data_IF_576456464699
#
_entry.id   IF_576456464699
#
_cell.length_a   1.000
_cell.length_b   1.000
_cell.length_c   1.000
_cell.angle_alpha   90.00
_cell.angle_beta   90.00
_cell.angle_gamma   90.00
#
_symmetry.space_group_name_H-M   'P 1'
#
loop_
_entity.id
_entity.type
_entity.pdbx_description
1 polymer ?
#
# COMPACT_ATOMS: atom_id res chain seq x y z
N UNK A 1 -13.10 -2.01 -12.14
CA UNK A 1 -12.67 -0.91 -11.67
C UNK A 1 -12.04 -0.25 -10.98
N UNK A 2 -11.53 -0.84 -10.10
CA UNK A 2 -9.94 -0.68 -8.92
C UNK A 2 -8.99 -0.75 -9.40
N UNK A 3 -8.49 -2.11 -10.05
CA UNK A 3 -7.43 -2.70 -10.80
C UNK A 3 -7.14 -1.45 -11.78
N UNK A 4 -7.92 -1.26 -12.86
CA UNK A 4 -8.17 -0.42 -14.04
C UNK A 4 -7.35 0.88 -13.86
N UNK A 5 -7.66 1.25 -12.53
CA UNK A 5 -7.42 3.05 -11.93
C UNK A 5 -6.12 2.25 -11.61
N UNK A 6 -5.61 1.32 -10.78
CA UNK A 6 -4.14 0.95 -10.20
C UNK A 6 -3.40 1.08 -11.12
N UNK A 7 -4.18 0.42 -11.89
CA UNK A 7 -2.49 -0.02 -13.09
C UNK A 7 -2.33 1.11 -14.20
N UNK A 8 -3.14 2.02 -14.36
CA UNK A 8 -3.07 3.33 -14.56
C UNK A 8 -2.12 4.29 -14.23
N UNK A 9 -2.78 4.16 -12.57
CA UNK A 9 -2.05 5.33 -11.85
C UNK A 9 -0.94 4.69 -11.32
N UNK A 10 0.03 3.39 -11.82
CA UNK A 10 0.79 3.20 -11.72
C UNK A 10 1.74 3.32 -12.77
N UNK A 11 0.95 2.82 -14.54
CA UNK A 11 2.02 3.50 -15.33
C UNK A 11 1.92 4.81 -15.70
N UNK A 12 1.42 5.88 -14.82
CA UNK A 12 1.63 6.97 -14.91
C UNK A 12 2.73 7.43 -13.57
N UNK A 13 3.30 6.93 -12.49
CA UNK A 13 3.89 6.98 -11.48
C UNK A 13 5.38 6.57 -12.63
N UNK A 14 5.38 5.01 -13.18
CA UNK A 14 6.61 4.74 -14.09
C UNK A 14 7.04 6.06 -15.04
N UNK A 15 6.15 6.38 -15.88
CA UNK A 15 6.15 7.35 -16.74
C UNK A 15 7.39 8.68 -16.05
N UNK A 16 6.10 9.70 -15.02
CA UNK A 16 6.68 10.56 -14.40
C UNK A 16 7.93 10.14 -13.89
N UNK A 17 8.24 9.25 -13.51
CA UNK A 17 9.77 8.96 -12.53
C UNK A 17 10.65 8.84 -13.90
N UNK A 18 10.69 8.12 -14.46
CA UNK A 18 11.67 8.26 -16.05
C UNK A 18 11.59 9.51 -16.67
N UNK A 19 10.56 10.24 -16.92
CA UNK A 19 10.34 11.73 -17.23
C UNK A 19 11.39 12.69 -15.87
N UNK A 20 11.09 12.62 -14.97
CA UNK A 20 12.01 13.42 -13.97
C UNK A 20 13.56 13.42 -13.95
N UNK A 21 13.54 11.72 -13.86
CA UNK A 21 15.02 11.32 -14.22
C UNK A 21 15.91 11.49 -15.23
N UNK A 22 15.21 11.79 -16.50
CA UNK A 22 15.48 11.87 -17.40
C UNK A 22 16.32 13.46 -18.00
N UNK A 23 15.44 14.19 -17.11
CA UNK A 23 15.66 15.47 -17.19
C UNK A 23 17.10 16.36 -16.83
N UNK A 24 17.16 15.43 -15.43
CA UNK A 24 18.36 16.36 -14.75
C UNK A 24 19.33 15.15 -14.33
N UNK A 25 20.72 15.83 -15.02
CA UNK A 25 21.79 15.19 -15.40
C UNK A 25 22.38 15.19 -14.12
N UNK A 26 22.17 15.90 -12.62
CA UNK A 26 23.17 16.11 -11.62
C UNK A 26 23.17 14.91 -10.81
N UNK A 27 22.21 13.30 -11.03
CA UNK A 27 22.51 12.77 -10.29
C UNK A 27 23.46 11.37 -10.58
N UNK A 28 24.32 11.99 -11.79
CA UNK A 28 25.31 11.09 -12.36
C UNK A 28 26.29 11.57 -11.75
N UNK A 29 26.82 12.10 -10.55
CA UNK A 29 27.67 12.66 -9.75
C UNK A 29 28.45 13.04 -8.72
N UNK A 30 26.99 12.12 -7.38
CA UNK A 30 27.07 12.63 -6.27
C UNK A 30 27.42 11.20 -5.59
N UNK A 31 27.59 10.00 -6.13
CA UNK A 31 27.82 8.84 -5.81
C UNK A 31 29.11 8.62 -5.21
N UNK A 32 30.09 9.50 -6.45
CA UNK A 32 31.72 9.10 -5.85
C UNK A 32 32.54 10.22 -5.03
N UNK A 33 32.11 11.22 -4.47
CA UNK A 33 31.90 12.90 -4.46
C UNK A 33 32.40 13.19 -2.58
N UNK A 34 31.20 11.55 -1.81
CA UNK A 34 31.51 12.01 -0.53
C UNK A 34 32.16 10.70 0.26
N UNK A 35 33.66 11.17 0.33
CA UNK A 35 34.54 10.47 0.81
C UNK A 35 33.81 9.83 2.44
N UNK A 36 33.92 8.79 2.75
CA UNK A 36 33.64 8.38 4.20
C UNK A 36 33.86 9.55 5.47
N UNK A 37 33.30 10.54 5.58
CA UNK A 37 33.24 11.59 6.64
C UNK A 37 32.21 10.28 7.62
N UNK A 38 32.43 9.75 8.81
CA UNK A 38 31.43 9.27 9.61
C UNK A 38 31.26 10.17 10.64
N UNK A 39 29.54 10.61 10.18
CA UNK A 39 28.85 11.09 11.23
C UNK A 39 28.68 10.05 12.55
N UNK A 40 29.46 10.10 13.52
CA UNK A 40 29.72 10.00 14.77
C UNK A 40 27.92 10.04 15.59
N UNK A 41 27.76 8.89 15.20
CA UNK A 41 27.20 7.80 16.62
C UNK A 41 25.90 8.59 17.40
N UNK A 42 24.99 8.57 16.92
CA UNK A 42 23.56 8.24 17.71
C UNK A 42 22.18 7.61 17.30
N UNK A 43 22.79 6.53 15.87
CA UNK A 43 21.97 5.64 16.00
C UNK A 43 22.93 4.38 15.64
N UNK A 44 22.48 3.83 16.98
CA UNK A 44 22.54 2.12 17.04
C UNK A 44 22.67 1.66 15.60
N UNK A 45 23.78 0.95 15.03
CA UNK A 45 24.45 -0.13 14.54
C UNK A 45 22.78 -0.51 13.89
N UNK A 46 22.68 -0.18 12.46
CA UNK A 46 21.79 -0.25 11.78
C UNK A 46 22.34 -1.55 10.79
N UNK A 47 22.29 -3.04 10.83
CA UNK A 47 22.52 -3.91 10.74
C UNK A 47 22.36 -3.54 8.91
N UNK A 48 23.73 -3.56 8.44
CA UNK A 48 23.06 -4.19 6.65
C UNK A 48 22.57 -5.46 6.33
N UNK A 49 21.54 -5.33 5.86
CA UNK A 49 20.69 -6.50 5.69
C UNK A 49 21.67 -7.30 4.41
N UNK A 50 22.43 -8.03 5.17
CA UNK A 50 23.29 -8.81 3.74
C UNK A 50 22.72 -10.40 4.13
N UNK A 51 23.03 -10.70 3.38
CA UNK A 51 22.72 -12.63 3.30
C UNK A 51 22.95 -13.43 4.28
N UNK A 52 23.94 -13.34 4.49
CA UNK A 52 25.50 -13.50 5.91
C UNK A 52 24.52 -13.35 7.06
N UNK A 53 23.34 -12.63 7.42
CA UNK A 53 22.34 -12.18 8.49
C UNK A 53 21.72 -13.24 8.84
N UNK A 54 20.85 -13.91 7.68
CA UNK A 54 19.69 -14.54 7.86
C UNK A 54 20.19 -16.08 7.53
N UNK A 55 21.35 -16.79 7.71
CA UNK A 55 21.63 -18.26 7.07
C UNK A 55 21.53 -19.06 8.41
N UNK A 56 21.29 -18.54 9.81
CA UNK A 56 20.90 -18.66 10.78
C UNK A 56 19.44 -19.41 10.91
N UNK A 57 18.82 -18.83 10.04
CA UNK A 57 17.31 -19.43 9.98
C UNK A 57 17.31 -20.64 8.86
N UNK A 58 18.30 -20.81 8.37
CA UNK A 58 18.28 -22.22 7.33
C UNK A 58 17.92 -23.37 8.15
N UNK A 59 17.44 -24.00 8.58
CA UNK A 59 17.01 -25.14 9.35
C UNK A 59 17.59 -26.09 8.25
N UNK A 60 18.14 -27.32 8.95
CA UNK A 60 18.92 -28.76 8.75
C UNK A 60 17.50 -29.25 7.96
N UNK A 61 17.65 -30.23 6.75
CA UNK A 61 16.54 -30.40 5.90
C UNK A 61 15.84 -31.21 6.07
N UNK A 62 15.00 -31.41 6.73
CA UNK A 62 14.06 -32.54 7.43
C UNK A 62 13.17 -32.78 6.34
N UNK A 63 13.37 -33.81 5.79
CA UNK A 63 11.98 -34.63 4.59
C UNK A 63 10.60 -34.29 5.61
N UNK A 64 10.28 -34.89 6.78
CA UNK A 64 9.07 -34.32 7.40
C UNK A 64 8.51 -32.97 7.02
N UNK A 65 9.46 -32.29 7.14
CA UNK A 65 8.68 -30.71 6.81
C UNK A 65 8.74 -30.48 5.98
N UNK A 66 8.64 -30.80 4.97
CA UNK A 66 8.18 -30.92 3.31
C UNK A 66 6.95 -31.46 3.30
N UNK A 67 6.89 -32.65 3.80
CA UNK A 67 5.84 -33.22 3.88
C UNK A 67 4.74 -32.28 4.59
N UNK A 68 4.34 -31.72 5.91
CA UNK A 68 3.93 -30.42 6.22
C UNK A 68 3.74 -29.46 5.15
N UNK A 69 4.96 -29.32 4.82
CA UNK A 69 4.17 -27.66 3.91
C UNK A 69 3.33 -27.93 2.79
N UNK A 70 3.86 -29.12 2.29
CA UNK A 70 2.58 -29.48 1.10
C UNK A 70 1.24 -30.01 1.39
N UNK A 71 1.22 -30.60 2.81
CA UNK A 71 -0.26 -31.12 3.14
C UNK A 71 -0.82 -29.88 3.24
N UNK A 72 -0.62 -29.00 4.30
CA UNK A 72 -1.09 -27.51 4.76
C UNK A 72 -1.73 -27.34 3.42
N UNK A 73 -1.63 -26.53 2.27
CA UNK A 73 -1.53 -25.89 1.36
C UNK A 73 -2.99 -26.84 0.49
N UNK A 74 -2.59 -28.30 0.30
CA UNK A 74 -3.33 -29.36 -0.59
C UNK A 74 -4.68 -29.53 0.60
N UNK A 75 -4.58 -29.02 1.53
CA UNK A 75 -5.85 -29.16 2.46
C UNK A 75 -6.67 -27.90 2.52
N UNK A 76 -6.27 -26.80 1.90
CA UNK A 76 -7.01 -25.73 1.47
C UNK A 76 -7.61 -25.62 0.33
N UNK A 77 -6.77 -26.38 -0.67
CA UNK A 77 -6.80 -26.46 -2.12
C UNK A 77 -7.84 -27.78 -1.77
N UNK A 78 -8.37 -29.13 -1.09
CA UNK A 78 -9.46 -29.74 -0.91
C UNK A 78 -10.53 -29.02 -0.38
N UNK A 79 -10.54 -28.42 0.51
CA UNK A 79 -11.77 -27.64 0.95
C UNK A 79 -12.49 -26.86 -0.23
N UNK A 80 -11.52 -25.96 -0.66
CA UNK A 80 -12.27 -24.96 -1.82
C UNK A 80 -12.79 -25.90 -3.00
N UNK A 81 -11.56 -26.94 -3.16
CA UNK A 81 -12.56 -27.60 -4.44
C UNK A 81 -13.87 -28.84 -3.56
N UNK A 82 -14.10 -28.88 -2.15
CA UNK A 82 -15.02 -29.80 -1.81
C UNK A 82 -16.36 -28.52 -2.38
N UNK A 83 -15.80 -27.70 -1.67
CA UNK A 83 -16.96 -26.15 -2.03
C UNK A 83 -17.37 -25.90 -3.48
N UNK A 84 -16.27 -25.94 -4.12
CA UNK A 84 -16.76 -26.10 -5.54
C UNK A 84 -17.62 -26.71 -6.21
N UNK A 85 -17.33 -27.97 -5.69
CA UNK A 85 -18.39 -29.39 -5.90
C UNK A 85 -19.40 -29.21 -5.82
N UNK A 86 -19.90 -28.54 -4.52
CA UNK A 86 -21.15 -27.82 -4.60
C UNK A 86 -21.84 -26.97 -4.53
N UNK A 87 -20.86 -25.77 -5.28
CA UNK A 87 -21.55 -24.46 -6.38
C UNK A 87 -22.61 -25.07 -7.45
N UNK A 88 -23.47 -24.72 -7.34
CA UNK A 88 -24.92 -24.81 -8.60
C UNK A 88 -24.00 -24.03 -9.98
N UNK A 89 -23.25 -22.47 -9.64
CA UNK A 89 -22.58 -21.62 -10.03
C UNK A 89 -21.18 -21.13 -10.30
N UNK A 90 -20.11 -21.78 -11.33
CA UNK A 90 -18.70 -21.39 -10.55
C UNK A 90 -18.49 -20.51 -11.03
N UNK A 91 -18.99 -19.24 -11.55
CA UNK A 91 -19.00 -17.98 -12.05
C UNK A 91 -18.93 -17.11 -10.33
N UNK A 92 -20.25 -17.60 -9.96
CA UNK A 92 -20.62 -16.54 -9.01
C UNK A 92 -19.78 -17.10 -7.49
N UNK A 93 -19.46 -18.49 -7.46
CA UNK A 93 -18.52 -18.72 -6.47
C UNK A 93 -17.29 -18.25 -6.65
N UNK A 94 -16.97 -18.09 -7.59
CA UNK A 94 -15.23 -17.26 -7.62
C UNK A 94 -15.49 -16.06 -7.45
N UNK A 95 -16.28 -15.16 -7.76
CA UNK A 95 -16.51 -13.94 -7.78
C UNK A 95 -16.65 -13.56 -6.08
N UNK A 96 -17.72 -13.83 -5.12
CA UNK A 96 -18.17 -13.82 -4.32
C UNK A 96 -17.58 -14.41 -3.04
N UNK A 97 -17.40 -16.14 -2.52
CA UNK A 97 -16.50 -16.82 -2.22
C UNK A 97 -15.06 -16.31 -2.49
N UNK A 98 -14.15 -16.36 -3.50
CA UNK A 98 -13.25 -16.79 -3.34
C UNK A 98 -12.62 -15.55 -3.12
N UNK A 99 -13.01 -14.39 -3.43
CA UNK A 99 -12.19 -13.13 -3.80
C UNK A 99 -12.49 -12.36 -2.11
N UNK A 100 -13.49 -12.80 -1.69
CA UNK A 100 -13.76 -12.17 -0.54
C UNK A 100 -13.36 -12.83 0.85
N UNK A 101 -13.62 -14.11 0.74
CA UNK A 101 -13.13 -15.12 2.32
C UNK A 101 -12.03 -15.36 2.41
N UNK A 102 -11.53 -16.68 1.08
CA UNK A 102 -10.53 -17.22 1.36
C UNK A 102 -9.15 -16.65 0.03
N UNK A 103 -9.18 -15.42 0.08
CA UNK A 103 -7.86 -14.50 -0.57
C UNK A 103 -6.86 -14.51 0.65
N UNK A 104 -7.04 -14.12 1.47
CA UNK A 104 -6.24 -13.68 2.86
C UNK A 104 -5.36 -15.17 3.60
N UNK A 105 -6.76 -15.82 3.78
CA UNK A 105 -6.30 -17.05 4.42
C UNK A 105 -5.30 -18.11 3.91
N UNK A 106 -5.45 -17.87 2.31
CA UNK A 106 -4.95 -18.57 1.40
C UNK A 106 -3.41 -18.32 1.04
N UNK A 107 -3.11 -16.74 0.76
CA UNK A 107 -2.06 -16.34 1.02
C UNK A 107 -0.83 -16.37 2.00
N UNK A 108 -2.22 -15.99 3.19
CA UNK A 108 -0.91 -16.45 4.27
C UNK A 108 -0.54 -17.79 4.61
N UNK A 109 -1.47 -19.13 3.99
CA UNK A 109 -1.09 -20.31 4.08
C UNK A 109 -0.37 -20.69 3.09
N UNK A 110 -0.13 -20.08 1.73
CA UNK A 110 0.91 -19.58 0.90
C UNK A 110 2.37 -19.40 1.42
N UNK A 111 2.29 -18.51 2.00
CA UNK A 111 3.43 -17.82 2.94
C UNK A 111 4.27 -18.72 3.16
N UNK A 112 3.31 -19.28 4.66
CA UNK A 112 3.78 -20.17 5.51
C UNK A 112 4.94 -21.25 5.09
N UNK A 113 3.61 -22.34 3.82
CA UNK A 113 4.12 -23.67 4.00
C UNK A 113 5.18 -23.11 2.59
N UNK A 114 5.50 -22.39 2.26
CA UNK A 114 6.47 -21.83 1.16
C UNK A 114 8.13 -21.83 2.47
N UNK A 115 7.45 -20.82 3.06
CA UNK A 115 8.38 -21.18 4.19
C UNK A 115 9.29 -22.34 4.31
N UNK A 116 8.67 -23.55 5.61
CA UNK A 116 8.47 -24.55 5.79
C UNK A 116 9.12 -25.22 4.79
N UNK A 117 8.84 -25.31 3.33
CA UNK A 117 8.95 -26.21 2.03
C UNK A 117 10.66 -26.17 1.77
N UNK A 118 10.86 -24.34 2.15
CA UNK A 118 12.50 -24.10 1.52
C UNK A 118 13.27 -24.34 2.68
N UNK A 119 12.83 -24.94 3.80
CA UNK A 119 13.51 -24.95 5.43
C UNK A 119 14.02 -23.88 5.79
N UNK A 120 13.14 -23.06 6.16
CA UNK A 120 13.14 -21.84 6.89
C UNK A 120 13.03 -21.86 8.28
N UNK A 121 13.10 -21.57 9.15
CA UNK A 121 12.57 -21.76 10.56
C UNK A 121 12.04 -20.48 10.66
N UNK A 122 10.59 -20.66 10.35
CA UNK A 122 9.54 -19.81 9.82
C UNK A 122 9.55 -18.82 11.59
N UNK A 123 9.29 -19.38 12.68
CA UNK A 123 8.96 -18.78 13.74
C UNK A 123 10.30 -17.71 13.93
N UNK A 124 10.67 -18.44 14.19
CA UNK A 124 12.45 -17.64 14.13
C UNK A 124 12.49 -16.18 13.06
N UNK A 125 12.02 -16.54 11.83
CA UNK A 125 12.51 -15.94 10.70
C UNK A 125 10.91 -14.45 11.11
N UNK A 126 9.90 -15.03 11.50
CA UNK A 126 8.79 -13.91 11.85
C UNK A 126 9.17 -13.26 13.29
N UNK A 127 10.29 -14.20 14.42
CA UNK A 127 10.14 -12.76 15.45
C UNK A 127 11.15 -11.85 15.40
N UNK A 128 12.24 -12.12 14.59
CA UNK A 128 13.13 -11.66 14.45
C UNK A 128 13.08 -10.44 13.23
N UNK A 129 11.88 -10.59 12.42
CA UNK A 129 11.34 -9.61 11.57
C UNK A 129 10.46 -8.51 11.93
N UNK A 130 9.97 -9.18 13.05
CA UNK A 130 9.01 -8.28 14.30
C UNK A 130 9.89 -7.50 15.03
N UNK A 131 10.97 -8.10 15.78
CA UNK A 131 11.90 -6.64 15.83
C UNK A 131 12.64 -5.61 15.16
N UNK A 132 13.29 -6.11 13.83
CA UNK A 132 13.44 -5.64 12.78
C UNK A 132 12.24 -4.08 12.58
N UNK A 133 11.16 -5.12 12.55
CA UNK A 133 9.64 -4.04 11.96
C UNK A 133 9.54 -2.85 13.22
N UNK A 134 9.79 -3.38 14.52
CA UNK A 134 9.60 -2.43 16.46
C UNK A 134 10.67 -1.44 15.63
N UNK A 135 11.76 -1.81 15.38
CA UNK A 135 12.96 -0.62 15.44
C UNK A 135 12.50 0.65 14.18
N UNK A 136 12.19 0.22 13.24
CA UNK A 136 11.99 1.02 12.21
C UNK A 136 10.88 1.53 12.67
N UNK A 137 9.24 0.84 13.00
CA UNK A 137 8.27 1.47 13.58
C UNK A 137 8.51 2.85 14.46
N UNK A 138 9.49 2.68 15.83
CA UNK A 138 10.02 4.00 16.34
C UNK A 138 10.67 4.78 15.72
N UNK A 139 11.41 4.81 14.67
CA UNK A 139 12.05 5.44 13.90
C UNK A 139 10.83 6.62 13.04
N UNK A 140 9.92 5.81 12.32
CA UNK A 140 8.84 6.82 11.86
C UNK A 140 7.70 7.66 12.74
N UNK A 141 7.83 7.30 14.07
CA UNK A 141 6.72 7.79 14.78
C UNK A 141 6.77 8.87 14.94
N UNK A 142 7.97 10.02 14.96
CA UNK A 142 8.02 11.46 14.94
C UNK A 142 7.70 11.83 13.88
N UNK A 143 7.49 11.38 12.49
CA UNK A 143 7.40 11.65 10.65
C UNK A 143 5.69 11.53 11.23
N UNK A 144 4.98 10.90 11.30
CA UNK A 144 3.66 10.30 11.70
C UNK A 144 2.49 11.62 12.48
N UNK A 145 3.45 11.14 13.28
CA UNK A 145 2.64 12.49 14.53
C UNK A 145 2.96 13.67 13.85
N UNK A 146 4.08 14.61 13.13
CA UNK A 146 3.81 15.71 12.64
C UNK A 146 3.06 15.75 11.10
N UNK A 147 2.93 14.81 10.47
CA UNK A 147 1.98 14.40 9.62
C UNK A 147 0.18 14.59 10.21
N UNK A 148 0.32 13.63 10.79
CA UNK A 148 -1.08 13.47 11.43
C UNK A 148 -1.55 14.66 12.39
N UNK A 149 -0.98 15.54 12.76
CA UNK A 149 -1.34 16.73 13.59
C UNK A 149 -1.10 17.75 12.34
N UNK A 150 -0.38 17.77 11.70
CA UNK A 150 -0.90 18.90 9.90
C UNK A 150 -1.95 18.65 9.76
N UNK A 151 -3.05 17.70 9.15
CA UNK A 151 -3.62 17.16 8.45
C UNK A 151 -4.68 17.42 9.92
N UNK A 152 -4.98 16.92 11.10
CA UNK A 152 -5.83 17.48 12.00
C UNK A 152 -5.92 18.74 12.41
N UNK A 153 -5.29 19.70 11.95
CA UNK A 153 -5.14 20.85 12.03
C UNK A 153 -5.47 21.42 11.12
N UNK A 154 -5.39 21.34 9.91
CA UNK A 154 -6.18 21.42 8.57
C UNK A 154 -7.50 21.31 8.03
N UNK A 155 -7.73 20.28 8.84
CA UNK A 155 -9.41 19.34 9.24
C UNK A 155 -10.14 20.67 10.10
N UNK A 156 -9.23 20.97 10.84
CA UNK A 156 -10.12 21.50 11.82
C UNK A 156 -9.85 23.00 11.75
N UNK A 157 -9.49 23.55 10.92
CA UNK A 157 -9.19 25.07 10.12
C UNK A 157 -10.56 25.51 9.39
N UNK A 158 -11.24 24.61 9.07
CA UNK A 158 -12.16 24.59 8.04
C UNK A 158 -11.46 25.47 6.35
N UNK A 159 -10.33 25.01 6.37
CA UNK A 159 -9.32 25.04 4.96
C UNK A 159 -9.73 23.98 4.02
N UNK A 160 -9.84 22.90 4.54
CA UNK A 160 -10.65 21.10 3.80
C UNK A 160 -12.25 22.05 2.92
N UNK A 161 -12.62 22.65 3.97
CA UNK A 161 -13.92 22.59 3.46
C UNK A 161 -14.44 24.08 2.56
N UNK A 162 -13.55 25.05 2.46
CA UNK A 162 -12.91 25.64 1.59
C UNK A 162 -12.36 25.14 0.33
N UNK A 163 -11.37 24.68 0.20
CA UNK A 163 -10.64 23.82 -0.80
C UNK A 163 -11.88 22.72 -1.79
N UNK A 164 -12.35 22.24 -0.52
CA UNK A 164 -13.78 21.06 -1.53
C UNK A 164 -14.43 22.69 -2.31
N UNK A 165 -15.06 23.18 -1.79
CA UNK A 165 -15.90 24.13 -2.04
C UNK A 165 -15.03 25.15 -3.65
N UNK A 166 -13.99 25.44 -3.73
CA UNK A 166 -13.51 26.44 -5.10
C UNK A 166 -13.42 25.31 -5.75
N UNK A 167 -12.76 24.15 -5.49
CA UNK A 167 -12.41 22.44 -6.63
C UNK A 167 -13.50 22.23 -7.36
N UNK A 168 -14.88 21.68 -6.62
CA UNK A 168 -16.21 21.24 -6.59
C UNK A 168 -16.45 21.71 -8.24
N UNK A 169 -16.63 22.46 -8.56
CA UNK A 169 -17.10 23.02 -9.97
C UNK A 169 -15.67 22.54 -11.21
N UNK A 170 -14.90 22.17 -11.08
CA UNK A 170 -13.70 21.60 -11.80
C UNK A 170 -14.21 20.08 -11.73
N UNK A 171 -14.31 19.23 -10.35
CA UNK A 171 -14.47 17.82 -10.48
C UNK A 171 -15.52 17.45 -10.33
N UNK A 172 -16.98 18.13 -10.14
CA UNK A 172 -17.77 17.55 -10.91
C UNK A 172 -18.13 17.09 -12.46
N UNK A 173 -17.35 18.52 -13.20
CA UNK A 173 -17.59 17.68 -14.77
C UNK A 173 -17.10 16.67 -14.60
N UNK A 174 -15.94 16.18 -13.69
CA UNK A 174 -15.21 14.76 -13.94
C UNK A 174 -15.73 13.96 -13.06
N UNK A 175 -17.06 13.57 -13.01
CA UNK A 175 -17.77 12.53 -12.12
C UNK A 175 -17.48 12.40 -10.85
N UNK A 176 -16.79 13.07 -10.05
CA UNK A 176 -16.52 13.28 -8.68
C UNK A 176 -17.65 14.44 -7.69
N UNK A 177 -18.40 13.22 -7.29
CA UNK A 177 -19.75 14.03 -6.44
C UNK A 177 -18.67 14.64 -5.33
N UNK A 178 -19.29 15.94 -4.51
CA UNK A 178 -18.88 16.98 -4.00
C UNK A 178 -18.57 16.39 -2.48
N UNK A 179 -19.20 15.17 -2.15
CA UNK A 179 -19.65 14.29 -1.06
C UNK A 179 -17.80 13.17 -0.90
N UNK A 180 -17.31 12.92 -2.14
CA UNK A 180 -16.05 12.35 -1.96
C UNK A 180 -15.18 13.28 -2.19
N UNK A 181 -14.88 14.46 -2.99
CA UNK A 181 -13.78 15.16 -2.33
C UNK A 181 -12.74 15.25 -1.65
N UNK A 182 -13.72 15.37 -0.50
CA UNK A 182 -12.77 15.42 0.93
C UNK A 182 -11.94 13.93 0.98
N UNK A 183 -12.53 13.00 0.77
CA UNK A 183 -11.74 11.53 0.68
C UNK A 183 -10.47 11.22 -0.60
N UNK A 184 -10.96 11.87 -1.80
CA UNK A 184 -10.15 12.28 -2.52
C UNK A 184 -8.62 13.20 -2.14
N UNK A 185 -8.68 14.62 -1.14
CA UNK A 185 -7.78 15.09 -1.08
C UNK A 185 -7.13 14.41 0.32
N UNK A 186 -7.93 13.65 1.21
CA UNK A 186 -7.12 13.17 2.12
C UNK A 186 -6.67 11.65 1.68
N UNK A 187 -6.76 11.11 0.63
CA UNK A 187 -6.13 9.56 0.45
C UNK A 187 -4.88 9.73 0.48
N UNK A 188 -4.29 10.65 -0.13
CA UNK A 188 -2.60 11.02 -0.27
C UNK A 188 -1.59 10.92 1.25
N UNK A 189 -3.02 11.93 1.81
CA UNK A 189 -2.43 12.69 3.11
C UNK A 189 -2.60 11.45 4.06
N UNK A 190 -3.64 10.74 4.45
CA UNK A 190 -4.26 9.65 5.42
C UNK A 190 -4.68 8.44 4.92
N UNK A 191 -4.80 7.50 5.09
CA UNK A 191 -5.44 5.96 4.90
C UNK A 191 -6.37 6.25 5.75
N UNK A 192 -5.89 6.24 6.93
CA UNK A 192 -7.23 5.86 7.93
C UNK A 192 -8.30 7.16 8.25
N UNK A 193 -7.68 8.31 7.88
CA UNK A 193 -8.58 9.39 7.68
C UNK A 193 -9.81 9.15 6.26
N UNK A 194 -9.25 8.67 4.92
CA UNK A 194 -9.81 8.13 3.87
C UNK A 194 -11.01 6.97 4.06
N UNK A 195 -10.55 6.11 5.04
CA UNK A 195 -11.11 5.57 5.38
C UNK A 195 -12.44 5.27 6.15
N UNK A 196 -12.38 6.14 6.97
CA UNK A 196 -13.24 7.31 7.83
C UNK A 196 -14.32 7.76 6.97
N UNK A 197 -14.20 8.37 6.32
CA UNK A 197 -15.04 9.38 4.80
C UNK A 197 -15.54 7.94 4.25
N UNK A 198 -14.58 7.38 3.87
CA UNK A 198 -15.22 6.02 3.23
C UNK A 198 -16.23 5.91 3.65
N UNK A 199 -16.13 4.94 4.62
CA UNK A 199 -17.12 3.84 5.93
C UNK A 199 -18.00 5.16 6.33
N UNK A 200 -17.97 6.39 6.14
CA UNK A 200 -19.31 7.35 6.40
C UNK A 200 -20.44 7.23 5.71
N UNK A 201 -19.55 7.20 4.34
CA UNK A 201 -20.52 7.46 3.07
C UNK A 201 -21.32 5.91 3.01
N UNK A 202 -20.20 4.94 3.07
CA UNK A 202 -20.93 3.56 2.80
C UNK A 202 -22.05 3.32 4.43
N UNK A 203 -22.02 3.63 5.17
CA UNK A 203 -22.73 4.15 6.23
C UNK A 203 -24.08 4.19 5.39
N UNK A 204 -24.21 5.56 5.23
CA UNK A 204 -25.60 6.43 4.88
C UNK A 204 -26.02 6.03 3.55
N UNK A 205 -25.16 5.24 2.93
CA UNK A 205 -26.16 4.86 1.70
C UNK A 205 -25.17 4.15 0.75
N UNK A 206 -25.30 2.83 1.41
CA UNK A 206 -24.03 1.64 1.06
C UNK A 206 -24.20 1.46 -0.79
N UNK A 207 -25.70 1.18 -1.58
CA UNK A 207 -25.78 1.50 -2.89
C UNK A 207 -25.58 2.47 -3.72
N UNK A 208 -24.96 3.63 -3.57
CA UNK A 208 -25.03 5.06 -3.28
C UNK A 208 -23.98 5.07 -4.95
N UNK A 209 -23.65 5.74 -5.46
CA UNK A 209 -22.51 6.01 -6.37
C UNK A 209 -21.01 6.23 -5.54
N UNK A 210 -21.71 7.64 -5.07
CA UNK A 210 -20.79 8.13 -3.64
C UNK A 210 -19.91 7.07 -3.14
N UNK A 211 -20.81 6.24 -2.52
CA UNK A 211 -20.23 4.62 -2.04
C UNK A 211 -19.56 3.91 -2.62
N UNK A 212 -19.76 3.92 -3.97
CA UNK A 212 -19.30 2.99 -4.68
C UNK A 212 -17.35 3.90 -5.16
N UNK A 213 -17.90 4.70 -5.84
CA UNK A 213 -16.85 5.63 -6.19
C UNK A 213 -15.91 5.81 -5.18
N UNK A 214 -16.56 5.55 -4.04
CA UNK A 214 -15.14 5.92 -2.57
C UNK A 214 -14.53 4.51 -2.29
N UNK A 215 -15.25 3.24 -2.44
CA UNK A 215 -14.40 2.21 -2.32
C UNK A 215 -13.19 1.66 -3.22
N UNK A 216 -13.64 2.18 -4.86
CA UNK A 216 -13.18 2.55 -5.88
C UNK A 216 -11.51 3.11 -5.75
N UNK A 217 -11.64 4.07 -5.55
CA UNK A 217 -10.66 5.11 -4.91
C UNK A 217 -9.77 4.86 -3.76
N UNK A 218 -10.38 3.86 -2.69
CA UNK A 218 -9.84 3.30 -1.50
C UNK A 218 -8.70 2.15 -1.44
N UNK A 219 -9.49 1.45 -2.75
CA UNK A 219 -8.78 0.67 -3.31
C UNK A 219 -7.62 0.46 -4.13
N UNK A 220 -7.50 1.93 -4.99
CA UNK A 220 -6.78 2.00 -6.38
C UNK A 220 -5.29 2.96 -5.78
N UNK A 221 -5.11 3.78 -5.00
CA UNK A 221 -3.89 4.75 -4.57
C UNK A 221 -3.57 4.24 -3.72
N UNK A 222 -2.50 4.76 -2.71
CA UNK A 222 -2.32 4.45 -1.62
C UNK A 222 -1.77 6.04 -0.86
N UNK A 223 -1.25 5.80 0.25
CA UNK A 223 -0.94 7.27 1.04
C UNK A 223 0.31 8.18 0.72
N UNK A 224 0.35 8.54 -0.30
CA UNK A 224 1.79 8.84 -0.74
C UNK A 224 2.48 10.07 0.33
N UNK A 225 1.90 10.54 0.98
CA UNK A 225 3.12 11.55 1.98
C UNK A 225 3.77 10.72 3.17
N UNK A 226 2.52 9.66 3.58
CA UNK A 226 2.83 8.89 4.27
C UNK A 226 3.63 8.06 3.74
N UNK A 227 4.07 7.61 2.81
CA UNK A 227 4.60 6.46 2.00
C UNK A 227 5.74 7.06 2.43
N UNK A 228 6.51 8.70 1.52
CA UNK A 228 7.04 9.40 1.63
C UNK A 228 7.61 9.12 3.08
N UNK A 229 7.07 9.68 4.13
CA UNK A 229 7.73 9.88 5.13
C UNK A 229 8.12 8.64 5.71
N UNK A 230 7.61 7.53 5.82
CA UNK A 230 7.87 6.66 5.81
C UNK A 230 9.49 5.92 5.56
N UNK A 231 9.18 5.75 4.47
CA UNK A 231 9.92 4.68 3.42
C UNK A 231 10.96 5.93 2.97
N UNK A 232 11.01 6.93 3.07
CA UNK A 232 12.33 7.78 3.09
C UNK A 232 12.99 8.59 4.53
N UNK A 233 12.07 8.52 5.30
CA UNK A 233 12.67 8.63 6.93
C UNK A 233 13.51 7.17 7.53
N UNK A 234 12.99 5.84 7.02
CA UNK A 234 13.42 4.77 7.35
C UNK A 234 15.08 5.12 6.49
N UNK A 235 15.04 4.77 5.69
CA UNK A 235 16.64 4.83 4.61
C UNK A 235 17.45 6.63 4.99
N UNK A 236 16.91 7.87 5.58
CA UNK A 236 17.49 8.90 5.19
C UNK A 236 17.73 9.47 4.23
N UNK A 237 16.24 9.65 3.21
CA UNK A 237 16.47 10.14 2.13
C UNK A 237 16.38 11.10 2.35
N UNK A 238 16.95 12.19 2.14
CA UNK A 238 16.76 14.12 2.32
C UNK A 238 16.21 14.37 1.04
N UNK A 239 16.20 13.97 -0.54
CA UNK A 239 16.14 15.00 -1.80
C UNK A 239 14.71 14.15 -2.38
N UNK A 240 13.76 14.50 -1.45
CA UNK A 240 12.03 13.83 -1.97
C UNK A 240 11.55 14.48 -3.77
N UNK A 241 12.16 15.53 -4.25
CA UNK A 241 11.08 16.42 -5.22
C UNK A 241 10.88 15.58 -6.11
N UNK A 242 11.58 14.55 -6.44
CA UNK A 242 10.63 13.87 -7.71
C UNK A 242 9.86 12.84 -7.47
N UNK A 243 10.56 12.24 -6.37
CA UNK A 243 9.44 11.14 -6.06
C UNK A 243 8.30 11.96 -5.50
N UNK A 244 8.15 12.78 -4.73
CA UNK A 244 6.87 13.43 -4.41
C UNK A 244 6.49 13.62 -6.04
N UNK A 245 6.47 14.56 -6.99
CA UNK A 245 6.04 14.84 -8.40
C UNK A 245 5.48 13.60 -8.84
N UNK A 246 6.16 12.41 -8.86
CA UNK A 246 5.68 11.29 -9.57
C UNK A 246 4.48 10.55 -8.82
N UNK A 247 4.77 10.60 -7.39
CA UNK A 247 3.79 9.57 -6.56
C UNK A 247 2.41 10.68 -6.68
N UNK A 248 2.38 11.76 -6.77
CA UNK A 248 1.13 13.00 -6.82
C UNK A 248 0.45 12.72 -8.10
N UNK A 249 1.38 12.60 -9.21
CA UNK A 249 0.99 12.23 -10.69
C UNK A 249 0.22 10.89 -10.75
N UNK A 250 0.42 10.31 -9.75
CA UNK A 250 -0.38 8.62 -9.65
C UNK A 250 -0.90 8.90 -9.00
N UNK A 251 -1.35 9.31 -8.24
CA UNK A 251 -2.67 9.92 -6.78
C UNK A 251 -3.54 10.36 -7.82
N UNK A 252 -3.47 11.17 -8.92
CA UNK A 252 -3.93 12.32 -9.82
C UNK A 252 -4.66 11.59 -10.73
N UNK A 253 -3.87 10.63 -11.14
CA UNK A 253 -4.86 9.69 -12.11
C UNK A 253 -5.36 8.38 -11.46
N UNK A 254 -4.93 7.91 -10.42
CA UNK A 254 -6.19 6.97 -9.86
C UNK A 254 -7.32 7.91 -9.34
N UNK A 255 -7.42 9.11 -8.91
CA UNK A 255 -8.26 9.79 -8.78
C UNK A 255 -9.37 9.47 -10.03
N UNK A 256 -8.20 10.04 -11.20
CA UNK A 256 -9.00 10.64 -12.41
C UNK A 256 -9.61 9.16 -12.99
N UNK A 257 -9.28 8.10 -13.20
CA UNK A 257 -9.50 7.14 -13.58
C UNK A 257 -10.54 6.19 -12.91
N UNK A 258 -10.27 6.46 -11.43
CA UNK A 258 -11.80 5.91 -11.13
C UNK A 258 -12.85 6.70 -10.96
N UNK A 259 -13.03 8.39 -11.19
CA UNK A 259 -13.86 8.69 -12.02
C UNK A 259 -14.04 8.52 -13.33
N UNK A 260 -13.60 8.30 -13.94
CA UNK A 260 -13.93 7.62 -15.63
C UNK A 260 -14.38 6.51 -15.56
N UNK A 261 -14.00 5.65 -14.67
CA UNK A 261 -13.93 4.39 -14.98
C UNK A 261 -15.72 3.91 -14.15
N UNK A 262 -15.66 4.34 -12.96
CA UNK A 262 -17.16 3.78 -11.73
C UNK A 262 -18.41 3.95 -12.76
N UNK A 263 -18.32 4.83 -13.31
CA UNK A 263 -19.89 5.06 -14.29
C UNK A 263 -20.49 3.84 -14.62
N UNK A 264 -19.06 3.12 -15.93
CA UNK A 264 -19.18 1.73 -16.06
C UNK A 264 -19.48 0.50 -15.60
N UNK A 265 -19.25 0.80 -14.63
CA UNK A 265 -19.26 -0.85 -13.27
C UNK A 265 -20.52 -0.41 -12.21
N UNK A 266 -21.24 0.99 -12.16
CA UNK A 266 -21.88 0.80 -11.04
C UNK A 266 -23.70 0.73 -12.12
#
# INVERSE_FOLDING_TARGET
>A
PTLIATLSSTAVAIAAAFFFASRDSSWRVDAASHGEEPLESSASESDSITEESYQHLIATRRYGARLIAWLLPAGLIGALIYRLLGAENLFLFMKDEVATWWLMPALMLFILSYGIGRGVKVYEAVTEGAKQGFEIAIRIIPFLVAILVAIGMFRASGAMDILATVINPITSLLGLPAEVLPMAILRPLSGSGAFAVMSALVNEAPNSYSSFLSSVMMGSTETTFYVLAVYFGAVGITRIRHALSAAICADITGVLVSCLVSPFFF
#
